data_IF_407355040543
#
_entry.id   IF_407355040543
#
_cell.length_a   1.000
_cell.length_b   1.000
_cell.length_c   1.000
_cell.angle_alpha   90.00
_cell.angle_beta   90.00
_cell.angle_gamma   90.00
#
_symmetry.space_group_name_H-M   'P 1'
#
loop_
_entity.id
_entity.type
_entity.pdbx_description
1 polymer ?
#
# COMPACT_ATOMS: atom_id res chain seq x y z
N UNK A 1 0.96 -16.01 -9.83
CA UNK A 1 1.26 -15.77 -8.38
C UNK A 1 0.08 -15.49 -7.49
N UNK A 2 -0.48 -16.17 -6.31
CA UNK A 2 -1.70 -15.75 -6.24
C UNK A 2 -1.78 -14.51 -5.31
N UNK A 3 -2.92 -13.86 -5.48
CA UNK A 3 -2.89 -12.80 -5.25
C UNK A 3 -3.27 -12.49 -3.64
N UNK A 4 -2.48 -12.05 -2.65
CA UNK A 4 -2.42 -11.80 -1.27
C UNK A 4 -3.37 -11.22 -0.82
N UNK A 5 -5.06 -11.41 -0.17
CA UNK A 5 -5.96 -10.39 0.26
C UNK A 5 -5.39 -9.58 1.81
N UNK A 6 -5.55 -8.70 1.45
CA UNK A 6 -4.95 -7.58 2.46
C UNK A 6 -6.50 -7.27 3.20
N UNK A 7 -5.94 -7.14 4.83
CA UNK A 7 -6.92 -6.52 5.80
C UNK A 7 -6.68 -5.15 5.81
N UNK A 8 -8.13 -4.47 5.84
CA UNK A 8 -7.84 -2.75 5.96
C UNK A 8 -6.80 -2.43 7.43
N UNK A 9 -7.44 -3.74 8.48
CA UNK A 9 -6.60 -3.80 9.76
C UNK A 9 -5.00 -3.73 9.42
N UNK A 10 -4.79 -4.51 8.59
CA UNK A 10 -3.16 -5.23 8.92
C UNK A 10 -2.35 -3.93 8.00
N UNK A 11 -3.57 -2.62 7.35
CA UNK A 11 -2.57 -1.95 6.47
C UNK A 11 -2.71 -0.66 7.73
N UNK A 12 -4.01 -0.68 8.29
CA UNK A 12 -3.90 0.41 9.16
C UNK A 12 -3.28 0.42 10.19
N UNK A 13 -2.68 -0.57 11.19
CA UNK A 13 -1.97 -0.73 11.84
C UNK A 13 -0.06 -0.03 11.93
N UNK A 14 -0.14 -0.20 10.31
CA UNK A 14 1.45 0.60 9.71
C UNK A 14 1.29 2.16 9.87
N UNK A 15 0.47 2.93 10.21
CA UNK A 15 0.43 4.03 9.58
C UNK A 15 1.14 4.81 10.99
N UNK A 16 2.32 5.89 10.16
CA UNK A 16 3.09 6.35 11.25
C UNK A 16 2.79 7.44 12.18
N UNK A 17 1.80 8.18 11.58
CA UNK A 17 0.98 9.08 12.15
C UNK A 17 -1.01 8.98 12.19
N UNK A 18 -1.30 7.96 13.01
CA UNK A 18 -3.03 7.52 12.51
C UNK A 18 -3.48 8.76 13.19
N UNK A 19 -2.69 9.86 14.25
CA UNK A 19 -3.99 11.11 14.70
C UNK A 19 -4.18 11.73 14.23
N UNK A 20 -3.19 12.12 12.71
CA UNK A 20 -3.25 13.35 11.58
C UNK A 20 -3.33 12.67 10.23
N UNK A 21 -2.92 11.45 9.88
CA UNK A 21 -3.39 10.79 8.65
C UNK A 21 -4.56 10.73 8.31
N UNK A 22 -4.87 11.57 7.33
CA UNK A 22 -6.12 11.39 6.58
C UNK A 22 -6.79 10.46 5.81
N UNK A 23 -8.44 9.31 6.21
CA UNK A 23 -8.44 8.71 5.16
C UNK A 23 -9.88 8.60 4.71
N UNK A 24 -9.76 8.11 3.73
CA UNK A 24 -11.15 7.95 3.36
C UNK A 24 -11.57 6.27 2.75
N UNK A 25 -12.38 6.01 3.42
CA UNK A 25 -12.89 4.38 2.58
C UNK A 25 -14.16 4.49 2.33
N UNK A 26 -14.32 3.73 0.87
CA UNK A 26 -14.79 3.82 0.22
C UNK A 26 -15.03 2.21 -0.34
N UNK A 27 -16.61 1.92 0.14
CA UNK A 27 -16.59 0.12 -0.14
C UNK A 27 -16.95 0.15 -2.10
N UNK A 28 -16.80 -0.38 -2.23
CA UNK A 28 -16.40 -0.94 -3.91
C UNK A 28 -17.44 -2.01 -4.30
N UNK A 29 -18.44 -1.68 -4.75
CA UNK A 29 -19.67 -2.82 -5.42
C UNK A 29 -19.38 -2.95 -6.87
N UNK A 30 -19.77 -3.93 -7.47
CA UNK A 30 -19.84 -4.18 -8.92
C UNK A 30 -20.07 -3.04 -9.97
N UNK A 31 -20.65 -2.04 -9.58
CA UNK A 31 -21.72 -0.93 -10.35
C UNK A 31 -21.28 0.39 -9.85
N UNK A 32 -20.96 0.43 -8.51
CA UNK A 32 -20.50 1.74 -7.63
C UNK A 32 -19.76 1.48 -6.51
N UNK A 33 -19.50 3.04 -6.44
CA UNK A 33 -18.53 3.24 -5.05
C UNK A 33 -19.19 4.13 -4.14
N UNK A 34 -19.17 3.43 -2.56
CA UNK A 34 -19.73 4.45 -1.68
C UNK A 34 -18.93 4.95 -0.85
N UNK A 35 -18.22 5.83 -0.68
CA UNK A 35 -17.91 6.28 1.02
C UNK A 35 -18.45 6.27 1.93
N UNK A 36 -17.94 4.98 3.37
CA UNK A 36 -18.51 4.89 4.24
C UNK A 36 -17.74 5.40 5.16
N UNK A 37 -16.48 5.61 5.14
CA UNK A 37 -15.83 6.46 6.15
C UNK A 37 -14.73 7.78 5.80
N UNK A 38 -15.25 9.00 6.55
CA UNK A 38 -14.14 9.54 6.27
C UNK A 38 -13.25 10.64 7.23
N UNK A 39 -12.15 10.40 7.71
CA UNK A 39 -11.24 11.15 9.16
C UNK A 39 -9.85 10.69 9.13
N UNK A 40 -9.52 10.86 10.63
CA UNK A 40 -8.05 10.51 10.68
C UNK A 40 -8.03 8.74 10.70
N UNK A 41 -7.40 8.41 10.45
CA UNK A 41 -6.59 6.79 10.78
C UNK A 41 -7.36 5.97 12.06
N UNK A 42 -6.68 6.86 13.01
CA UNK A 42 -7.49 6.61 14.48
C UNK A 42 -8.80 6.59 14.78
N UNK A 43 -9.39 7.03 14.27
CA UNK A 43 -10.98 7.07 14.57
C UNK A 43 -11.73 6.56 13.19
N UNK A 44 -11.13 5.37 12.59
CA UNK A 44 -12.04 4.07 11.76
C UNK A 44 -12.54 3.23 12.60
N UNK A 45 -13.87 2.70 12.76
CA UNK A 45 -14.19 2.02 13.50
C UNK A 45 -13.73 0.83 13.49
N UNK A 46 -13.75 -0.18 14.97
CA UNK A 46 -13.10 -1.44 14.65
C UNK A 46 -13.85 -2.45 14.39
N UNK A 47 -15.01 -2.20 14.15
CA UNK A 47 -15.75 -3.19 13.15
C UNK A 47 -15.20 -2.80 11.63
N UNK A 48 -15.37 -2.19 11.28
CA UNK A 48 -14.78 -1.66 9.71
C UNK A 48 -13.09 -2.23 9.37
N UNK A 49 -12.43 -2.05 10.48
CA UNK A 49 -10.96 -3.00 10.55
C UNK A 49 -11.20 -4.11 10.30
N UNK A 50 -12.00 -4.68 10.76
CA UNK A 50 -11.71 -6.86 10.91
C UNK A 50 -12.61 -7.10 9.61
N UNK A 51 -13.83 -6.14 9.46
CA UNK A 51 -14.59 -6.47 8.04
C UNK A 51 -14.37 -6.48 6.86
N UNK A 52 -13.49 -5.41 6.16
CA UNK A 52 -13.20 -5.13 5.10
C UNK A 52 -11.69 -5.59 4.63
N UNK A 53 -11.79 -5.97 3.26
CA UNK A 53 -10.36 -6.61 2.52
C UNK A 53 -9.98 -5.00 1.71
N UNK A 54 -8.48 -5.22 1.24
CA UNK A 54 -8.41 -3.80 0.34
C UNK A 54 -8.25 -4.69 -1.05
N UNK A 55 -8.94 -3.81 -2.00
CA UNK A 55 -9.01 -3.94 -3.36
C UNK A 55 -8.56 -3.01 -4.33
N UNK A 56 -8.32 -1.43 -3.72
CA UNK A 56 -7.28 -0.71 -4.63
C UNK A 56 -7.33 0.32 -3.10
N UNK A 57 -5.86 1.30 -3.97
CA UNK A 57 -5.95 2.60 -3.08
C UNK A 57 -4.89 3.58 -3.67
N UNK A 58 -4.99 4.70 -3.38
CA UNK A 58 -4.35 5.82 -3.93
C UNK A 58 -4.30 7.22 -2.98
N UNK A 59 -3.76 8.21 -3.58
CA UNK A 59 -3.42 9.05 -2.18
C UNK A 59 -3.98 10.10 -3.67
N UNK A 60 -4.97 11.06 -2.66
CA UNK A 60 -5.60 11.94 -3.93
C UNK A 60 -4.84 13.23 -3.84
N UNK A 61 -4.84 13.57 -5.44
CA UNK A 61 -3.69 14.26 -5.73
C UNK A 61 -3.65 15.66 -5.01
N UNK A 62 -2.33 16.38 -4.76
CA UNK A 62 -1.95 17.62 -4.08
C UNK A 62 -2.40 17.62 -2.32
N UNK A 63 -3.01 16.71 -2.23
CA UNK A 63 -3.26 16.10 -0.78
C UNK A 63 -2.63 15.09 0.15
N UNK A 64 -2.88 14.82 1.24
CA UNK A 64 -2.22 14.15 2.17
C UNK A 64 -3.42 13.13 2.63
N UNK A 65 -4.33 12.42 1.72
CA UNK A 65 -5.28 12.02 2.08
C UNK A 65 -5.30 10.80 1.36
N UNK A 66 -5.30 9.68 2.06
CA UNK A 66 -5.10 8.53 1.70
C UNK A 66 -6.65 7.82 1.33
N UNK A 67 -6.65 7.44 0.14
CA UNK A 67 -8.33 7.11 -0.52
C UNK A 67 -8.15 5.23 -0.23
N UNK A 68 -8.92 4.56 0.06
CA UNK A 68 -8.88 3.11 -0.08
C UNK A 68 -10.55 2.52 -0.31
N UNK A 69 -10.09 1.91 -1.52
CA UNK A 69 -11.15 1.04 -1.81
C UNK A 69 -11.49 -0.47 -1.17
N UNK A 70 -12.82 -0.94 -0.85
CA UNK A 70 -12.59 -2.25 0.32
C UNK A 70 -13.62 -2.78 -0.55
N UNK A 71 -13.80 -4.44 0.33
CA UNK A 71 -14.42 -5.18 -0.02
C UNK A 71 -15.18 -5.76 1.14
N UNK A 72 -16.52 -5.89 1.57
CA UNK A 72 -16.61 -6.96 2.40
C UNK A 72 -16.47 -8.64 2.19
N UNK A 73 -17.07 -9.02 1.11
CA UNK A 73 -16.68 -10.51 0.67
C UNK A 73 -15.48 -10.22 -0.87
N UNK A 74 -14.36 -10.48 -0.71
CA UNK A 74 -13.45 -11.24 -1.91
C UNK A 74 -14.30 -12.39 -2.45
N UNK A 75 -14.57 -11.73 -3.93
CA UNK A 75 -15.44 -12.84 -4.33
C UNK A 75 -14.90 -14.14 -4.18
N UNK A 76 -15.67 -15.55 -3.98
CA UNK A 76 -15.60 -17.30 -4.20
C UNK A 76 -13.81 -17.15 -5.20
N UNK A 77 -13.74 -16.65 -6.04
CA UNK A 77 -12.64 -16.44 -7.12
C UNK A 77 -11.33 -16.45 -6.31
N UNK A 78 -11.40 -15.47 -5.56
CA UNK A 78 -10.32 -15.08 -4.75
C UNK A 78 -10.07 -16.22 -3.59
N UNK A 79 -11.20 -16.50 -3.01
CA UNK A 79 -11.11 -17.54 -1.32
C UNK A 79 -10.07 -18.58 -1.83
N UNK A 80 -10.61 -19.53 -2.94
CA UNK A 80 -9.66 -20.68 -3.39
C UNK A 80 -8.47 -20.42 -3.33
N UNK A 81 -7.93 -19.35 -3.37
CA UNK A 81 -6.31 -18.73 -3.63
C UNK A 81 -5.48 -18.17 -2.32
N UNK A 82 -6.76 -17.86 -1.31
CA UNK A 82 -6.46 -16.86 0.08
C UNK A 82 -6.54 -18.11 0.92
N UNK A 83 -6.84 -19.18 0.85
CA UNK A 83 -7.16 -20.34 2.00
C UNK A 83 -5.81 -21.28 1.90
N UNK A 84 -5.25 -21.41 0.77
CA UNK A 84 -3.88 -21.86 0.42
C UNK A 84 -2.77 -20.92 0.51
N UNK A 85 -2.86 -19.51 1.46
CA UNK A 85 -1.80 -18.80 1.85
C UNK A 85 -2.02 -18.93 3.27
N UNK A 86 -0.66 -20.04 3.73
CA UNK A 86 -0.74 -19.99 5.41
C UNK A 86 -0.18 -19.27 6.01
N UNK A 87 0.08 -18.05 5.43
CA UNK A 87 0.95 -16.65 6.09
C UNK A 87 0.37 -16.55 7.45
N UNK A 88 0.80 -16.73 8.48
CA UNK A 88 0.35 -16.31 9.54
C UNK A 88 1.16 -14.42 10.10
N UNK A 89 1.57 -14.03 9.01
CA UNK A 89 2.23 -12.99 8.58
C UNK A 89 1.09 -12.05 8.06
N UNK A 90 0.78 -10.98 9.29
CA UNK A 90 0.07 -9.62 9.25
C UNK A 90 1.06 -8.78 8.60
N UNK A 91 2.15 -9.22 8.37
CA UNK A 91 3.51 -8.64 7.40
C UNK A 91 2.99 -8.58 6.09
N UNK A 92 2.51 -6.75 5.86
CA UNK A 92 2.32 -6.34 4.38
C UNK A 92 3.90 -5.83 3.49
N UNK A 93 4.06 -6.50 2.34
CA UNK A 93 5.45 -5.92 1.65
C UNK A 93 4.83 -4.88 1.00
N UNK A 94 5.48 -4.07 0.16
CA UNK A 94 5.61 -3.18 -1.15
C UNK A 94 4.56 -3.72 -2.21
N UNK A 95 5.22 -4.88 -2.50
CA UNK A 95 4.64 -5.72 -3.29
C UNK A 95 3.07 -6.22 -3.30
N UNK A 96 2.81 -6.57 -2.16
CA UNK A 96 1.38 -6.46 -1.58
C UNK A 96 0.34 -5.74 -2.12
N UNK A 97 0.81 -4.76 -2.07
CA UNK A 97 0.15 -3.67 -1.72
C UNK A 97 0.14 -2.71 -3.50
N UNK A 98 1.65 -3.07 -4.39
CA UNK A 98 1.97 -2.42 -5.39
C UNK A 98 0.62 -3.70 -6.41
N UNK A 99 0.89 -5.37 -6.41
CA UNK A 99 0.68 -5.83 -7.04
C UNK A 99 -1.34 -6.16 -6.36
N UNK A 100 -1.99 -5.49 -5.84
CA UNK A 100 -3.29 -5.87 -5.34
C UNK A 100 -4.29 -5.08 -5.54
N UNK A 101 -4.22 -4.53 -6.56
CA UNK A 101 -5.38 -3.48 -7.96
C UNK A 101 -4.37 -2.29 -8.29
N UNK A 102 -3.77 -1.87 -7.46
CA UNK A 102 -2.83 -0.12 -7.53
C UNK A 102 -2.07 -0.92 -9.04
N UNK A 103 -2.07 -2.18 -9.39
CA UNK A 103 -1.17 -2.35 -10.84
C UNK A 103 -2.00 -1.33 -11.77
N UNK A 104 -3.29 -1.74 -11.69
CA UNK A 104 -3.75 -0.65 -12.84
C UNK A 104 -3.58 0.95 -12.77
N UNK A 105 -3.01 1.68 -11.78
CA UNK A 105 -2.72 2.68 -11.50
C UNK A 105 -1.13 2.64 -11.70
N UNK A 106 -0.50 2.74 -13.21
CA UNK A 106 0.75 2.94 -13.20
C UNK A 106 1.24 4.32 -12.73
N UNK A 107 0.21 5.49 -12.31
CA UNK A 107 0.46 6.53 -12.03
C UNK A 107 0.88 7.13 -10.50
N UNK A 108 0.53 6.15 -9.59
CA UNK A 108 1.15 6.70 -8.44
C UNK A 108 2.59 6.70 -7.49
N UNK A 109 2.28 8.11 -7.38
CA UNK A 109 3.40 8.77 -7.00
C UNK A 109 4.01 7.81 -5.80
N UNK A 110 5.29 7.52 -5.85
CA UNK A 110 5.56 6.54 -3.85
C UNK A 110 7.06 7.17 -3.75
N UNK A 111 7.22 7.04 -2.64
CA UNK A 111 8.79 6.72 -1.88
C UNK A 111 9.08 5.92 -1.08
N UNK A 112 10.30 5.25 -1.17
CA UNK A 112 10.61 4.10 -0.13
C UNK A 112 11.63 4.77 0.48
N UNK A 113 11.27 4.82 2.17
CA UNK A 113 12.25 5.50 3.03
C UNK A 113 13.01 4.57 3.74
N UNK A 114 14.46 4.41 3.91
CA UNK A 114 14.86 3.58 4.97
C UNK A 114 14.55 4.29 6.43
N UNK A 115 13.65 3.86 7.38
CA UNK A 115 13.30 3.87 8.49
C UNK A 115 14.31 4.35 9.50
N UNK A 116 15.15 3.58 9.43
CA UNK A 116 16.36 3.59 10.19
C UNK A 116 17.49 5.33 10.52
N UNK A 117 17.92 5.97 8.66
CA UNK A 117 18.81 6.65 8.14
C UNK A 117 17.81 7.68 7.70
N UNK A 118 16.58 7.52 7.79
CA UNK A 118 15.55 8.46 6.69
C UNK A 118 16.35 8.65 5.23
N UNK A 119 17.20 8.16 4.95
CA UNK A 119 17.35 8.00 3.62
C UNK A 119 16.67 7.63 2.51
N UNK A 120 16.29 8.17 1.21
CA UNK A 120 15.34 8.18 0.45
C UNK A 120 15.70 7.40 -0.54
N UNK A 121 15.42 5.66 -0.79
CA UNK A 121 15.88 5.18 -1.20
C UNK A 121 15.18 5.06 -2.66
N UNK A 122 14.32 5.20 -2.72
CA UNK A 122 13.66 5.21 -4.56
C UNK A 122 12.46 6.41 -3.95
N UNK A 123 12.65 7.67 -5.12
CA UNK A 123 11.45 8.29 -5.25
C UNK A 123 11.06 8.65 -6.40
N UNK A 124 9.81 8.05 -6.89
CA UNK A 124 8.91 7.68 -7.96
C UNK A 124 8.31 8.97 -8.39
N UNK A 125 8.13 10.26 -8.60
CA UNK A 125 6.94 10.81 -9.49
C UNK A 125 6.72 10.31 -10.60
N UNK A 126 5.55 10.38 -10.65
CA UNK A 126 4.87 10.13 -12.22
C UNK A 126 4.64 11.65 -12.98
N UNK A 127 5.78 11.25 -13.98
CA UNK A 127 5.74 12.40 -15.30
C UNK A 127 4.36 11.85 -15.99
N UNK A 128 3.51 12.50 -16.03
CA UNK A 128 2.47 12.52 -17.28
C UNK A 128 2.64 12.35 -18.54
N UNK A 129 3.87 12.99 -18.92
CA UNK A 129 4.40 13.38 -20.27
C UNK A 129 5.36 12.43 -20.66
N UNK A 130 5.78 11.56 -19.75
CA UNK A 130 6.71 9.98 -20.16
C UNK A 130 5.74 9.14 -20.35
N UNK A 131 5.60 8.24 -21.06
CA UNK A 131 5.34 6.65 -21.62
C UNK A 131 6.51 6.04 -21.02
N UNK A 132 6.17 4.65 -20.14
CA UNK A 132 6.64 3.81 -19.45
C UNK A 132 7.96 3.30 -20.05
N UNK A 133 9.06 4.18 -20.17
CA UNK A 133 10.83 3.64 -20.54
C UNK A 133 11.73 3.99 -19.86
N UNK A 134 11.59 4.57 -18.82
CA UNK A 134 12.42 4.47 -17.28
C UNK A 134 12.76 3.44 -16.17
N UNK A 135 13.07 2.13 -17.60
CA UNK A 135 13.50 0.70 -16.26
C UNK A 135 14.07 1.14 -15.20
N UNK A 136 14.76 2.30 -14.90
CA UNK A 136 15.84 2.47 -13.94
C UNK A 136 15.43 2.70 -12.53
N UNK A 137 13.86 3.30 -12.72
CA UNK A 137 12.99 3.64 -11.37
C UNK A 137 12.25 2.25 -11.10
N UNK A 138 12.34 1.50 -12.04
CA UNK A 138 11.23 0.00 -11.93
C UNK A 138 12.53 -0.95 -11.50
N UNK A 139 13.64 -0.97 -11.92
CA UNK A 139 14.90 -1.62 -11.57
C UNK A 139 15.18 -1.71 -9.69
N UNK A 140 15.11 -0.09 -9.34
CA UNK A 140 15.26 0.42 -7.92
C UNK A 140 14.25 -0.30 -7.21
N UNK A 141 12.68 -0.38 -7.70
CA UNK A 141 12.06 -0.61 -7.28
C UNK A 141 11.71 -2.70 -6.89
N UNK A 142 11.96 -2.97 -8.00
CA UNK A 142 12.05 -4.37 -7.83
C UNK A 142 13.46 -4.67 -6.66
N UNK A 143 14.34 -4.18 -6.09
CA UNK A 143 15.17 -4.55 -5.33
C UNK A 143 14.31 -3.73 -3.64
N UNK A 144 13.41 -3.57 -3.72
CA UNK A 144 13.04 -3.14 -2.34
C UNK A 144 11.05 -4.08 -1.77
N UNK A 145 10.67 -4.26 -4.09
CA UNK A 145 9.12 -4.88 -3.30
C UNK A 145 8.68 -5.67 -2.16
N UNK A 146 9.60 -6.71 -2.27
CA UNK A 146 9.17 -8.26 -1.19
C UNK A 146 10.02 -7.45 0.04
N UNK A 147 10.30 -6.16 0.29
CA UNK A 147 10.09 -6.00 1.66
C UNK A 147 9.04 -5.29 2.48
N UNK A 148 9.10 -5.84 4.00
CA UNK A 148 7.83 -5.38 4.92
C UNK A 148 8.20 -4.15 4.87
N UNK A 149 6.72 -3.69 4.80
CA UNK A 149 6.02 -2.12 4.88
C UNK A 149 6.12 -2.12 6.65
N UNK A 150 7.27 -1.21 7.10
CA UNK A 150 7.35 -1.01 8.81
C UNK A 150 6.24 0.20 9.17
N UNK A 151 5.88 1.29 8.48
CA UNK A 151 5.08 2.44 8.71
C UNK A 151 4.66 2.61 7.37
N UNK A 152 3.83 4.01 7.11
CA UNK A 152 3.61 4.39 5.86
C UNK A 152 2.86 5.84 6.24
N UNK A 153 2.89 6.60 4.90
CA UNK A 153 2.15 7.69 5.07
C UNK A 153 1.78 8.60 3.82
N UNK A 154 0.17 8.98 3.63
CA UNK A 154 0.22 9.31 2.45
C UNK A 154 0.54 10.83 2.67
N UNK A 155 1.50 11.67 1.52
CA UNK A 155 2.02 13.40 1.90
C UNK A 155 2.04 14.00 0.60
N UNK A 156 1.38 15.03 0.03
CA UNK A 156 1.70 15.44 -0.83
C UNK A 156 1.31 14.76 -2.45
N UNK A 157 0.31 13.99 -2.00
CA UNK A 157 -0.10 13.43 -3.30
C UNK A 157 0.73 12.00 -3.81
N UNK A 158 1.52 11.59 -2.76
CA UNK A 158 2.32 11.00 -2.79
C UNK A 158 2.43 9.42 -1.53
N UNK A 159 2.59 8.52 -1.43
CA UNK A 159 2.43 7.32 -1.12
C UNK A 159 4.06 7.43 -0.62
N UNK A 160 4.07 7.30 0.51
CA UNK A 160 5.55 6.96 1.24
C UNK A 160 5.44 5.79 2.62
N UNK A 161 6.53 4.81 1.69
CA UNK A 161 7.07 3.34 2.48
C UNK A 161 7.83 3.05 3.42
N UNK A 162 8.00 2.93 4.62
CA UNK A 162 9.35 2.78 5.41
C UNK A 162 9.68 1.75 5.44
N UNK A 163 10.78 1.28 4.78
CA UNK A 163 11.13 -0.25 5.40
C UNK A 163 12.88 -0.28 5.98
N UNK A 164 13.25 -1.43 6.53
CA UNK A 164 14.46 -1.77 6.67
C UNK A 164 15.15 -2.53 6.09
N UNK A 165 15.88 -1.94 4.98
CA UNK A 165 16.89 -2.78 4.07
C UNK A 165 17.43 -3.32 4.60
N UNK A 166 18.00 -4.60 3.97
CA UNK A 166 18.74 -5.68 4.75
C UNK A 166 20.07 -5.00 4.57
N UNK A 167 21.12 -5.47 5.87
CA UNK A 167 22.51 -4.76 5.84
C UNK A 167 23.13 -5.95 4.82
N UNK A 168 23.78 -5.15 3.80
CA UNK A 168 24.65 -6.01 2.75
C UNK A 168 25.47 -6.72 3.74
N UNK A 169 25.39 -7.62 3.12
CA UNK A 169 26.64 -8.65 3.38
C UNK A 169 27.85 -8.31 3.42
N UNK A 170 29.04 -7.80 4.25
CA UNK A 170 30.28 -7.20 3.85
C UNK A 170 30.94 -8.51 3.51
N UNK A 171 30.85 -8.74 1.66
CA UNK A 171 31.44 -9.85 1.23
C UNK A 171 32.81 -9.17 1.82
N UNK A 172 33.84 -10.08 2.63
CA UNK A 172 34.98 -9.47 3.03
C UNK A 172 35.92 -10.28 2.08
N UNK A 173 36.85 -9.36 1.83
CA UNK A 173 37.77 -10.22 0.65
C UNK A 173 38.46 -11.15 0.94
#
# INVERSE_FOLDING_TARGET
>A
MAMKLIKLKDLLTQTKKPETQQIEIMEDYVLSVKAVFEGAVKDVPEDMLSKYYISDWYVRDETSVFVVLVWTNPHEQFNKHAENSNSDSHRVTIHDLMGNGCCTNPYIDFAIVNIKTWEVLVDRIHDRTHTIDDNKDYDQFLTYELKTVRAWEARDGKMIFYILPQKRKKVNP
#
